data_IF_864330149764
#
_entry.id   IF_864330149764
#
_cell.length_a   1.000
_cell.length_b   1.000
_cell.length_c   1.000
_cell.angle_alpha   90.00
_cell.angle_beta   90.00
_cell.angle_gamma   90.00
#
_symmetry.space_group_name_H-M   'P 1'
#
loop_
_entity.id
_entity.type
_entity.pdbx_description
1 polymer ?
#
# COMPACT_ATOMS: atom_id res chain seq x y z
N UNK A 1 11.88 -14.54 -11.74
CA UNK A 1 10.35 -14.71 -11.26
C UNK A 1 10.54 -14.87 -9.97
N UNK A 2 9.83 -13.68 -8.76
CA UNK A 2 9.55 -13.99 -7.36
C UNK A 2 8.53 -14.45 -6.99
N UNK A 3 9.24 -15.78 -5.77
CA UNK A 3 8.87 -17.06 -4.61
C UNK A 3 7.89 -16.34 -3.62
N UNK A 4 7.05 -17.10 -3.17
CA UNK A 4 6.43 -17.27 -2.25
C UNK A 4 7.79 -17.41 -1.17
N UNK A 5 8.04 -16.38 -0.15
CA UNK A 5 9.02 -16.26 0.81
C UNK A 5 10.35 -15.02 0.68
N UNK A 6 10.53 -15.31 -0.54
CA UNK A 6 10.80 -14.14 -0.73
C UNK A 6 11.37 -12.57 -0.03
N UNK A 7 12.08 -12.24 0.60
CA UNK A 7 12.00 -10.73 1.52
C UNK A 7 12.65 -9.85 0.54
N UNK A 8 11.93 -8.69 -0.14
CA UNK A 8 12.08 -8.09 -0.56
C UNK A 8 12.04 -6.48 0.02
N UNK A 9 13.08 -5.46 -0.04
CA UNK A 9 12.87 -4.14 0.59
C UNK A 9 12.86 -3.01 -0.60
N UNK A 10 11.39 -2.94 -0.70
CA UNK A 10 11.04 -1.83 -2.13
C UNK A 10 11.36 -0.37 -1.29
N UNK A 11 11.52 0.16 -2.02
CA UNK A 11 11.17 2.15 -1.64
C UNK A 11 9.72 2.30 -1.93
N UNK A 12 9.39 2.70 -0.87
CA UNK A 12 7.58 2.39 -1.36
C UNK A 12 7.40 4.16 -1.28
N UNK A 13 6.94 4.77 -1.41
CA UNK A 13 6.45 6.26 -1.91
C UNK A 13 5.34 6.25 -1.35
N UNK A 14 4.88 7.40 -0.73
CA UNK A 14 3.54 7.37 -0.11
C UNK A 14 3.04 8.67 -1.06
N UNK A 15 1.92 8.25 -2.12
CA UNK A 15 1.29 9.09 -2.88
C UNK A 15 -0.07 9.85 -2.00
N UNK A 16 -0.91 9.35 -1.12
CA UNK A 16 -1.88 9.57 -0.93
C UNK A 16 -1.98 9.20 0.65
N UNK A 17 -2.91 10.27 1.36
CA UNK A 17 -2.43 9.97 2.99
C UNK A 17 -3.81 10.12 3.11
N UNK A 18 -4.93 9.57 4.06
CA UNK A 18 -6.22 10.53 4.56
C UNK A 18 -6.53 10.03 5.75
N UNK A 19 -6.93 11.25 6.95
CA UNK A 19 -6.70 10.71 8.43
C UNK A 19 -5.74 9.98 9.04
N UNK A 20 -4.16 10.93 8.58
CA UNK A 20 -3.40 9.76 8.52
C UNK A 20 -2.65 9.00 8.46
N UNK A 21 -3.64 7.72 7.46
CA UNK A 21 -3.36 6.68 7.27
C UNK A 21 -2.98 6.44 5.69
N UNK A 22 -2.03 6.10 5.08
CA UNK A 22 -1.70 5.78 3.76
C UNK A 22 -2.47 5.00 3.23
N UNK A 23 -3.40 5.94 1.76
CA UNK A 23 -4.21 4.79 1.20
C UNK A 23 -3.85 4.34 -0.10
N UNK A 24 -2.62 5.34 -0.95
CA UNK A 24 -2.14 5.19 -2.53
C UNK A 24 -0.39 4.51 -1.97
N UNK A 25 -0.05 3.77 -2.44
CA UNK A 25 1.48 3.79 -2.50
C UNK A 25 1.79 3.34 -3.90
N UNK A 26 3.01 4.07 -4.60
CA UNK A 26 4.29 3.01 -5.48
C UNK A 26 5.19 2.55 -5.27
N UNK A 27 5.01 1.63 -5.50
CA UNK A 27 6.13 0.50 -5.32
C UNK A 27 6.74 -0.20 -6.65
N UNK A 28 8.04 0.16 -6.91
CA UNK A 28 8.96 0.33 -7.99
C UNK A 28 8.40 0.58 -9.79
N UNK A 29 7.44 1.74 -9.09
CA UNK A 29 7.19 2.36 -10.62
C UNK A 29 5.80 2.02 -10.48
N UNK A 30 5.04 0.93 -9.64
CA UNK A 30 3.84 0.48 -9.99
C UNK A 30 2.89 0.82 -8.67
N UNK A 31 1.57 1.51 -9.03
CA UNK A 31 0.79 2.06 -7.61
C UNK A 31 -0.21 1.51 -7.57
N UNK A 32 -0.28 1.76 -6.00
CA UNK A 32 -1.13 0.38 -5.22
C UNK A 32 -2.32 0.99 -4.52
N UNK A 33 -3.30 0.83 -4.20
CA UNK A 33 -4.68 1.29 -3.44
C UNK A 33 -4.51 -0.12 -2.09
N UNK A 34 -4.46 1.05 -0.75
CA UNK A 34 -4.29 0.17 0.37
C UNK A 34 -5.89 -0.25 1.19
N UNK A 35 -6.12 -1.48 1.02
CA UNK A 35 -7.12 -1.65 1.57
C UNK A 35 -6.90 -2.15 2.94
N UNK A 36 -7.40 -1.11 4.01
CA UNK A 36 -7.47 -1.01 5.63
C UNK A 36 -8.79 -1.65 5.81
N UNK A 37 -8.52 -2.63 6.74
CA UNK A 37 -9.74 -3.64 7.83
C UNK A 37 -10.48 -2.65 7.92
N UNK A 38 -10.95 -1.11 8.49
CA UNK A 38 -11.55 -0.45 8.74
C UNK A 38 -12.12 0.55 7.72
N UNK A 39 -11.50 0.74 6.62
CA UNK A 39 -12.25 1.45 5.36
C UNK A 39 -13.77 1.37 5.07
N UNK A 40 -13.89 0.79 4.85
CA UNK A 40 -15.28 -0.11 4.75
C UNK A 40 -16.39 0.13 5.68
N UNK A 41 -16.11 0.57 6.90
CA UNK A 41 -17.14 0.47 8.23
C UNK A 41 -17.71 2.02 7.87
N UNK A 42 -18.72 1.93 7.04
CA UNK A 42 -20.14 2.38 7.14
C UNK A 42 -20.94 2.36 7.93
N UNK A 43 -21.40 3.28 8.78
CA UNK A 43 -22.54 2.54 9.72
C UNK A 43 -23.84 2.60 8.21
#
# INVERSE_FOLDING_TARGET
MRQKGDKYRPIVTIDKVKKGIPTVIHVSGQKYVLQHPNQYRRG
#
